data_IF_870916555960
#
_entry.id   IF_870916555960
#
_cell.length_a   1.000
_cell.length_b   1.000
_cell.length_c   1.000
_cell.angle_alpha   90.00
_cell.angle_beta   90.00
_cell.angle_gamma   90.00
#
_symmetry.space_group_name_H-M   'P 1'
#
loop_
_entity.id
_entity.type
_entity.pdbx_description
1 polymer ?
#
# COMPACT_ATOMS: atom_id res chain seq x y z
N UNK A 1 -0.61 -13.59 -34.40
CA UNK A 1 0.07 -12.51 -33.54
C UNK A 1 1.10 -13.29 -32.66
N UNK A 2 2.17 -12.76 -32.50
CA UNK A 2 3.63 -13.67 -32.09
C UNK A 2 3.83 -13.42 -30.67
N UNK A 3 3.20 -13.90 -29.60
CA UNK A 3 2.93 -14.32 -28.91
C UNK A 3 4.67 -14.18 -27.85
N UNK A 4 5.67 -14.29 -28.74
CA UNK A 4 6.81 -14.08 -28.27
C UNK A 4 7.40 -12.81 -27.89
N UNK A 5 6.93 -11.75 -29.24
CA UNK A 5 6.87 -10.45 -29.58
C UNK A 5 6.23 -9.90 -28.49
N UNK A 6 5.55 -10.25 -27.58
CA UNK A 6 4.22 -9.13 -26.78
C UNK A 6 4.96 -9.92 -25.64
N UNK A 7 5.74 -10.57 -25.16
CA UNK A 7 6.58 -11.08 -23.78
C UNK A 7 7.48 -10.23 -23.95
N UNK A 8 8.41 -10.14 -24.65
CA UNK A 8 9.66 -9.65 -24.97
C UNK A 8 9.10 -7.59 -24.82
N UNK A 9 8.13 -7.23 -25.35
CA UNK A 9 8.04 -5.91 -25.05
C UNK A 9 7.37 -5.91 -23.40
N UNK A 10 7.07 -6.49 -22.70
CA UNK A 10 6.50 -6.48 -21.41
C UNK A 10 8.03 -6.51 -20.06
N UNK A 11 8.86 -7.65 -20.92
CA UNK A 11 10.11 -7.24 -19.50
C UNK A 11 10.65 -6.03 -19.71
N UNK A 12 10.61 -5.71 -21.28
CA UNK A 12 11.46 -4.10 -21.82
C UNK A 12 10.22 -2.99 -20.71
N UNK A 13 8.93 -3.22 -21.07
CA UNK A 13 8.27 -2.21 -20.31
C UNK A 13 8.35 -1.94 -18.67
N UNK A 14 7.98 -3.40 -18.24
CA UNK A 14 8.89 -3.05 -16.86
C UNK A 14 9.81 -3.00 -16.24
N UNK A 15 10.80 -3.40 -17.05
CA UNK A 15 12.57 -2.85 -16.88
C UNK A 15 12.65 -1.02 -17.54
N UNK A 16 11.58 -0.46 -18.32
CA UNK A 16 11.76 0.61 -18.64
C UNK A 16 11.22 1.23 -17.72
N UNK A 17 10.39 1.22 -16.72
CA UNK A 17 9.11 1.46 -15.60
C UNK A 17 10.37 1.61 -14.13
N UNK A 18 10.96 0.52 -14.12
CA UNK A 18 11.80 0.48 -13.01
C UNK A 18 13.13 1.27 -12.75
N UNK A 19 13.34 1.22 -14.27
CA UNK A 19 15.14 2.22 -15.09
C UNK A 19 14.49 3.57 -14.92
N UNK A 20 13.60 3.79 -15.13
CA UNK A 20 13.22 5.65 -15.09
C UNK A 20 12.74 6.21 -14.07
N UNK A 21 12.67 5.90 -12.96
CA UNK A 21 12.75 5.73 -11.75
C UNK A 21 13.98 6.47 -11.05
N UNK A 22 15.38 5.84 -12.08
CA UNK A 22 16.61 5.84 -11.01
C UNK A 22 17.38 7.21 -12.02
N UNK A 23 17.06 8.32 -12.52
CA UNK A 23 17.77 8.99 -13.39
C UNK A 23 17.47 10.83 -12.79
N UNK A 24 16.89 11.28 -11.98
CA UNK A 24 16.59 12.56 -11.61
C UNK A 24 16.65 12.37 -9.92
N UNK A 25 17.48 12.63 -9.20
CA UNK A 25 17.94 13.46 -7.85
C UNK A 25 19.27 13.69 -8.03
N UNK A 26 19.31 15.30 -8.43
CA UNK A 26 20.92 16.13 -8.43
C UNK A 26 19.70 17.41 -8.10
N UNK A 27 19.97 18.02 -6.74
CA UNK A 27 19.48 19.01 -6.39
C UNK A 27 18.96 19.47 -5.56
N UNK A 28 18.81 19.17 -4.37
CA UNK A 28 18.15 20.33 -3.12
C UNK A 28 18.85 19.59 -1.83
N UNK A 29 19.60 21.10 -1.23
CA UNK A 29 20.36 21.60 -0.09
C UNK A 29 20.19 20.83 1.02
N UNK A 30 21.31 20.47 1.68
CA UNK A 30 21.69 20.05 3.55
C UNK A 30 20.89 21.16 3.94
N UNK A 31 19.96 20.87 5.38
CA UNK A 31 20.20 21.64 6.41
C UNK A 31 19.91 20.66 7.67
N UNK A 32 20.64 20.86 8.29
CA UNK A 32 21.08 19.57 9.61
C UNK A 32 19.82 20.00 10.46
N UNK A 33 19.69 18.87 11.55
CA UNK A 33 18.73 18.62 12.94
C UNK A 33 20.16 19.35 13.98
N UNK A 34 20.12 20.36 14.47
CA UNK A 34 20.81 20.31 15.69
C UNK A 34 20.57 21.61 16.02
N UNK A 35 19.30 21.23 17.43
CA UNK A 35 19.36 22.51 18.83
C UNK A 35 19.33 22.16 19.63
N UNK A 36 20.11 22.11 20.69
CA UNK A 36 20.28 22.23 22.18
C UNK A 36 19.85 23.62 22.78
N UNK A 37 18.86 23.79 23.37
CA UNK A 37 18.26 24.62 24.06
C UNK A 37 18.27 24.69 25.35
N UNK A 38 18.75 25.36 26.55
CA UNK A 38 18.67 24.76 27.80
C UNK A 38 17.67 26.56 28.11
N UNK A 39 16.81 26.77 28.82
CA UNK A 39 16.46 27.53 29.46
C UNK A 39 15.81 28.12 30.89
N UNK A 40 16.32 28.58 31.93
CA UNK A 40 16.06 29.03 33.39
C UNK A 40 14.95 29.57 33.92
N UNK A 41 14.91 29.31 34.90
CA UNK A 41 13.64 29.89 35.51
C UNK A 41 13.14 31.03 35.96
N UNK A 42 11.68 31.24 35.84
CA UNK A 42 11.63 32.88 36.40
C UNK A 42 9.87 32.55 37.24
N UNK A 43 9.95 32.66 38.04
CA UNK A 43 8.45 33.56 39.06
C UNK A 43 7.44 32.15 39.48
N UNK A 44 7.17 32.44 40.28
CA UNK A 44 5.83 31.80 41.01
C UNK A 44 4.65 32.59 41.03
N UNK A 45 3.32 32.66 40.37
CA UNK A 45 2.01 33.04 40.32
C UNK A 45 1.62 31.85 40.99
N UNK A 46 0.71 31.76 42.24
CA UNK A 46 -0.47 31.03 42.68
C UNK A 46 -1.76 31.06 42.36
N UNK A 47 -2.18 30.53 41.39
CA UNK A 47 -3.58 30.43 41.21
C UNK A 47 -4.25 28.88 41.64
N UNK A 48 -5.24 29.55 42.24
CA UNK A 48 -6.09 28.55 42.84
C UNK A 48 -6.64 26.81 41.86
N UNK A 49 -5.99 25.88 42.06
CA UNK A 49 -6.47 24.79 41.64
C UNK A 49 -7.68 24.16 41.76
N UNK A 50 -8.66 24.94 41.10
CA UNK A 50 -9.99 24.33 40.79
C UNK A 50 -9.81 22.87 39.93
N UNK A 51 -9.94 21.42 40.89
CA UNK A 51 -9.85 19.99 40.58
C UNK A 51 -10.95 19.99 40.01
N UNK A 52 -11.28 20.62 38.88
CA UNK A 52 -12.46 19.20 37.99
C UNK A 52 -11.86 18.05 37.86
N UNK A 53 -12.76 16.70 38.46
CA UNK A 53 -12.33 15.80 38.04
C UNK A 53 -13.14 15.53 36.54
N UNK A 54 -12.11 15.16 35.43
CA UNK A 54 -12.30 14.87 34.46
C UNK A 54 -12.72 13.51 34.72
N UNK A 55 -14.13 12.95 34.18
CA UNK A 55 -14.23 11.89 34.32
C UNK A 55 -13.08 10.99 33.30
N UNK A 56 -12.70 9.99 33.93
CA UNK A 56 -11.44 8.67 33.21
C UNK A 56 -12.30 8.17 32.18
N UNK A 57 -11.94 8.61 31.49
CA UNK A 57 -12.45 8.40 29.68
C UNK A 57 -11.73 6.64 30.21
N UNK A 58 -13.38 5.57 29.99
CA UNK A 58 -12.88 4.18 29.54
C UNK A 58 -12.32 4.03 28.97
N UNK A 59 -11.06 3.52 29.21
CA UNK A 59 -10.23 2.67 28.32
C UNK A 59 -10.92 1.96 26.97
N UNK A 60 -10.66 2.40 25.45
CA UNK A 60 -11.07 2.12 24.56
C UNK A 60 -10.63 0.98 24.13
N UNK A 61 -11.43 -0.14 23.86
CA UNK A 61 -10.62 -2.21 23.78
C UNK A 61 -10.61 -1.70 22.69
N UNK A 62 -9.24 -2.58 22.28
CA UNK A 62 -8.55 -2.57 20.80
C UNK A 62 -10.09 -3.15 19.81
N UNK A 63 -9.43 -3.14 18.75
CA UNK A 63 -9.98 -3.54 17.41
C UNK A 63 -9.89 -5.06 17.91
N UNK A 64 -10.88 -5.56 17.72
CA UNK A 64 -10.74 -7.35 17.14
C UNK A 64 -10.66 -7.88 15.97
N UNK A 65 -9.44 -8.37 15.88
CA UNK A 65 -8.47 -7.87 14.46
C UNK A 65 -8.64 -9.92 14.76
N UNK A 66 -8.47 -10.53 13.80
CA UNK A 66 -8.26 -11.92 13.27
C UNK A 66 -7.82 -11.66 11.77
N UNK A 67 -6.43 -12.18 11.41
CA UNK A 67 -6.44 -12.55 10.40
C UNK A 67 -6.90 -13.00 8.74
N UNK A 68 -6.94 -11.70 7.94
CA UNK A 68 -7.81 -12.48 6.99
C UNK A 68 -7.12 -12.99 5.81
N UNK A 69 -6.88 -14.42 5.55
CA UNK A 69 -6.15 -15.09 4.65
C UNK A 69 -6.67 -14.39 2.93
N UNK A 70 -7.83 -14.46 2.87
CA UNK A 70 -8.42 -14.04 1.99
C UNK A 70 -9.16 -12.45 1.41
N UNK A 71 -7.84 -11.99 1.23
CA UNK A 71 -8.33 -10.72 0.66
C UNK A 71 -7.92 -9.57 -0.40
N UNK A 72 -8.92 -9.13 -1.22
CA UNK A 72 -8.85 -9.07 -2.63
C UNK A 72 -9.54 -7.69 -3.00
N UNK A 73 -8.60 -6.60 -3.27
CA UNK A 73 -9.54 -5.40 -3.74
C UNK A 73 -10.85 -6.02 -4.83
N UNK A 74 -12.10 -4.98 -4.62
CA UNK A 74 -13.06 -4.72 -5.74
C UNK A 74 -12.64 -4.75 -6.77
N UNK A 75 -11.68 -3.99 -7.25
CA UNK A 75 -11.02 -3.73 -8.75
C UNK A 75 -10.27 -4.66 -9.66
N UNK A 76 -9.96 -5.68 -8.67
CA UNK A 76 -9.14 -6.81 -8.90
C UNK A 76 -9.98 -8.27 -9.91
N UNK A 77 -11.44 -7.70 -8.39
CA UNK A 77 -12.05 -8.97 -9.05
C UNK A 77 -12.93 -8.56 -10.02
N UNK A 78 -13.47 -7.35 -10.07
CA UNK A 78 -14.07 -6.63 -11.67
C UNK A 78 -12.88 -6.85 -13.06
N UNK A 79 -11.87 -6.97 -12.85
CA UNK A 79 -11.17 -7.42 -13.89
C UNK A 79 -11.01 -8.79 -13.92
N UNK A 80 -10.92 -9.66 -12.98
CA UNK A 80 -10.03 -10.90 -13.42
C UNK A 80 -11.64 -11.46 -13.16
N UNK A 81 -12.39 -11.86 -12.58
CA UNK A 81 -13.81 -12.60 -12.13
C UNK A 81 -13.53 -13.38 -11.40
N UNK A 82 -14.95 -13.76 -10.94
CA UNK A 82 -14.98 -14.58 -9.56
C UNK A 82 -13.93 -16.05 -9.74
N UNK A 83 -13.89 -16.11 -11.31
CA UNK A 83 -12.50 -17.63 -11.67
C UNK A 83 -11.15 -17.50 -10.94
N UNK A 84 -10.64 -16.37 -11.17
CA UNK A 84 -9.34 -15.95 -10.91
C UNK A 84 -9.13 -15.76 -9.03
N UNK A 85 -10.72 -14.99 -8.44
CA UNK A 85 -10.64 -14.93 -7.49
C UNK A 85 -10.38 -16.38 -6.53
N UNK A 86 -11.22 -17.12 -6.91
CA UNK A 86 -11.26 -18.73 -6.22
C UNK A 86 -9.68 -19.45 -6.07
N UNK A 87 -8.87 -19.08 -7.68
CA UNK A 87 -7.41 -19.66 -7.63
C UNK A 87 -6.70 -18.58 -6.75
N UNK A 88 -7.13 -17.47 -6.59
CA UNK A 88 -5.98 -16.71 -6.13
C UNK A 88 -5.93 -16.82 -4.25
N UNK A 89 -7.51 -17.51 -3.87
CA UNK A 89 -7.19 -17.85 -2.48
C UNK A 89 -7.16 -19.26 -2.45
N UNK A 90 -7.26 -20.10 -3.49
CA UNK A 90 -6.76 -21.01 -3.49
C UNK A 90 -5.10 -21.02 -2.97
N UNK A 91 -4.22 -20.19 -3.67
CA UNK A 91 -3.02 -19.75 -4.12
C UNK A 91 -2.78 -19.16 -2.48
N UNK A 92 -4.00 -18.28 -1.65
CA UNK A 92 -3.19 -17.59 -0.37
C UNK A 92 -3.31 -18.93 0.33
N UNK A 93 -4.21 -20.08 0.33
CA UNK A 93 -4.07 -20.81 1.41
C UNK A 93 -2.79 -21.95 1.10
N UNK A 94 -2.22 -22.07 -0.36
CA UNK A 94 -0.87 -22.84 -0.01
C UNK A 94 -0.13 -22.43 -0.04
N UNK A 95 0.40 -21.28 -0.19
CA UNK A 95 1.73 -20.34 0.22
C UNK A 95 1.70 -19.86 2.08
N UNK A 96 0.19 -19.68 2.57
CA UNK A 96 0.13 -19.52 3.55
C UNK A 96 0.77 -20.62 4.60
N UNK A 97 0.28 -22.10 4.15
CA UNK A 97 0.65 -23.24 4.73
C UNK A 97 1.94 -23.41 4.28
N UNK A 98 3.13 -22.79 3.28
CA UNK A 98 4.24 -23.20 2.27
C UNK A 98 3.94 -24.48 1.66
N UNK A 99 2.96 -24.55 1.16
CA UNK A 99 2.96 -25.52 0.29
C UNK A 99 4.01 -25.03 -1.07
N UNK A 100 3.87 -26.34 -1.75
CA UNK A 100 4.64 -25.83 -3.29
C UNK A 100 3.59 -25.95 -4.68
N UNK A 101 2.86 -25.95 -4.39
CA UNK A 101 1.85 -25.79 -5.66
C UNK A 101 0.02 -25.59 -5.17
N UNK A 102 -0.37 -25.14 -6.07
CA UNK A 102 -2.01 -24.96 -6.26
C UNK A 102 -2.74 -25.08 -6.98
N UNK A 103 -4.08 -25.32 -6.91
CA UNK A 103 -5.12 -25.52 -8.60
C UNK A 103 -4.58 -24.28 -9.42
N UNK A 104 -4.56 -24.61 -10.42
CA UNK A 104 -4.14 -23.39 -11.29
C UNK A 104 -4.37 -24.23 -12.91
N UNK A 105 -5.11 -23.36 -13.89
CA UNK A 105 -5.79 -24.07 -14.70
C UNK A 105 -5.24 -23.70 -16.34
N UNK A 106 -4.38 -22.25 -16.18
CA UNK A 106 -4.25 -21.93 -17.00
C UNK A 106 -2.75 -20.95 -17.12
N UNK A 107 -1.68 -20.34 -17.91
CA UNK A 107 -0.72 -19.62 -17.44
C UNK A 107 -1.38 -18.01 -17.52
N UNK A 108 -2.62 -17.43 -18.05
CA UNK A 108 -3.20 -16.46 -17.60
C UNK A 108 -2.99 -16.30 -15.88
N UNK A 109 -4.20 -17.41 -15.47
CA UNK A 109 -4.61 -17.47 -14.14
C UNK A 109 -3.38 -17.25 -13.01
N UNK A 110 -2.77 -18.18 -13.95
CA UNK A 110 -1.18 -18.27 -13.02
C UNK A 110 -0.51 -17.00 -13.08
N UNK A 111 -0.24 -16.05 -13.88
CA UNK A 111 0.46 -14.89 -13.71
C UNK A 111 -0.78 -13.33 -12.92
N UNK A 112 -1.78 -13.85 -13.08
CA UNK A 112 -2.78 -12.87 -12.70
C UNK A 112 -2.93 -13.04 -10.77
N UNK A 113 -2.68 -14.19 -10.48
CA UNK A 113 -2.63 -14.45 -8.77
C UNK A 113 -1.26 -13.91 -8.25
N UNK A 114 -0.18 -13.77 -9.34
CA UNK A 114 1.31 -13.01 -8.77
C UNK A 114 0.63 -11.68 -8.46
N UNK A 115 0.15 -11.04 -10.02
CA UNK A 115 0.03 -10.00 -10.12
C UNK A 115 -0.79 -9.44 -9.16
N UNK A 116 -2.03 -9.90 -7.91
CA UNK A 116 -2.66 -9.73 -7.17
C UNK A 116 -1.92 -10.09 -5.96
N UNK A 117 -1.19 -11.04 -5.92
CA UNK A 117 -0.20 -11.10 -4.37
C UNK A 117 0.81 -9.62 -3.95
N UNK A 118 0.74 -9.23 -5.23
CA UNK A 118 1.60 -8.26 -4.74
C UNK A 118 1.10 -7.13 -3.95
N UNK A 119 -0.41 -7.07 -3.53
CA UNK A 119 -0.88 -6.28 -2.93
C UNK A 119 -2.14 -6.74 -1.70
N UNK A 120 -2.37 -8.29 -1.92
CA UNK A 120 -3.47 -8.71 -1.40
C UNK A 120 -2.53 -10.14 -0.65
N UNK A 121 -1.48 -10.18 -1.09
CA UNK A 121 -0.68 -11.69 0.05
C UNK A 121 0.66 -11.02 -0.36
N UNK A 122 0.92 -9.62 0.58
CA UNK A 122 2.58 -9.34 0.37
C UNK A 122 3.72 -10.27 0.92
N UNK A 123 3.12 -10.81 1.80
CA UNK A 123 4.45 -12.21 2.45
C UNK A 123 4.90 -12.98 1.34
N UNK A 124 3.78 -13.53 0.33
CA UNK A 124 4.30 -14.31 -0.56
C UNK A 124 4.68 -13.57 -1.87
N UNK A 125 4.43 -12.54 -1.56
CA UNK A 125 4.91 -11.60 -2.55
C UNK A 125 6.57 -11.07 -2.71
N UNK A 126 6.76 -11.29 -1.44
CA UNK A 126 8.00 -10.88 -0.96
C UNK A 126 8.92 -11.99 -1.05
N UNK A 127 8.81 -13.09 -0.91
CA UNK A 127 9.07 -14.58 -0.94
C UNK A 127 9.17 -15.68 -1.66
N UNK A 128 8.09 -15.54 -2.99
CA UNK A 128 7.97 -16.21 -4.15
C UNK A 128 8.40 -15.93 -5.42
N UNK A 129 8.78 -17.10 -6.16
CA UNK A 129 9.16 -16.35 -7.53
C UNK A 129 8.20 -16.74 -8.79
N UNK A 130 7.46 -16.00 -9.73
CA UNK A 130 7.28 -16.17 -11.01
C UNK A 130 8.10 -17.48 -11.97
N UNK A 131 7.61 -18.91 -12.00
CA UNK A 131 7.82 -19.95 -12.56
C UNK A 131 7.76 -19.24 -14.28
N UNK A 132 8.17 -19.86 -15.22
CA UNK A 132 8.15 -20.50 -16.62
C UNK A 132 7.66 -21.15 -17.24
N UNK A 133 6.36 -21.06 -18.14
CA UNK A 133 5.78 -22.64 -18.34
C UNK A 133 5.04 -22.88 -17.69
N UNK A 134 4.63 -22.01 -16.58
CA UNK A 134 3.62 -22.54 -15.48
C UNK A 134 2.20 -22.21 -15.76
N UNK A 135 0.70 -23.23 -15.54
CA UNK A 135 1.12 -24.13 -14.91
C UNK A 135 1.32 -25.49 -15.74
N UNK A 136 1.33 -26.54 -15.22
CA UNK A 136 1.68 -27.80 -15.83
C UNK A 136 0.48 -29.11 -15.18
N UNK A 137 -0.85 -29.80 -15.99
CA UNK A 137 -1.50 -30.51 -15.57
C UNK A 137 -2.48 -29.43 -15.05
N UNK A 138 -2.81 -28.58 -15.09
CA UNK A 138 -3.71 -27.69 -14.05
C UNK A 138 -3.15 -27.42 -12.53
N UNK A 139 -1.78 -27.80 -12.48
CA UNK A 139 -1.31 -27.04 -11.17
C UNK A 139 -0.14 -25.89 -11.45
N UNK A 140 -0.60 -25.07 -10.86
CA UNK A 140 0.54 -23.96 -10.64
C UNK A 140 1.69 -24.01 -9.68
N UNK A 141 3.21 -23.82 -10.09
CA UNK A 141 3.95 -24.09 -8.59
C UNK A 141 4.27 -23.16 -8.17
N UNK A 142 4.89 -23.08 -6.55
CA UNK A 142 5.05 -22.01 -5.97
C UNK A 142 6.58 -22.43 -5.36
N UNK A 143 7.08 -21.45 -6.13
CA UNK A 143 8.82 -21.53 -5.70
C UNK A 143 9.33 -20.59 -4.98
N UNK A 144 9.82 -21.09 -3.55
CA UNK A 144 9.97 -20.04 -2.32
C UNK A 144 12.01 -19.79 -2.70
N UNK A 145 12.13 -18.43 -2.40
CA UNK A 145 13.34 -17.76 -2.15
C UNK A 145 14.14 -17.97 -1.01
N UNK A 146 13.46 -18.44 -0.04
CA UNK A 146 14.34 -18.85 1.21
C UNK A 146 13.93 -20.10 1.44
N UNK A 147 14.90 -20.85 2.46
CA UNK A 147 14.38 -22.31 2.78
C UNK A 147 13.18 -22.48 3.13
N UNK A 148 12.12 -23.56 3.19
CA UNK A 148 10.72 -23.55 3.86
C UNK A 148 10.22 -23.47 4.73
N UNK A 149 10.92 -23.78 5.89
CA UNK A 149 11.02 -23.58 7.46
C UNK A 149 11.23 -21.97 7.45
N UNK A 150 11.93 -21.32 6.93
CA UNK A 150 11.93 -19.95 7.25
C UNK A 150 11.24 -19.27 7.02
N UNK A 151 10.45 -19.62 5.49
CA UNK A 151 9.27 -19.00 4.68
C UNK A 151 8.03 -18.94 6.02
N UNK A 152 7.89 -20.01 6.44
CA UNK A 152 6.85 -20.65 7.40
C UNK A 152 7.30 -19.13 8.81
N UNK A 153 8.74 -19.36 9.58
CA UNK A 153 8.84 -18.42 10.51
C UNK A 153 8.19 -16.73 9.79
N UNK A 154 8.59 -16.81 8.60
CA UNK A 154 8.35 -15.17 8.00
C UNK A 154 6.70 -14.72 8.22
N UNK A 155 5.53 -16.09 7.45
CA UNK A 155 4.47 -16.18 7.51
C UNK A 155 3.89 -15.69 8.66
N UNK A 156 4.61 -16.36 9.63
CA UNK A 156 3.85 -16.09 11.56
C UNK A 156 4.29 -14.59 11.74
N UNK A 157 5.52 -14.78 11.67
CA UNK A 157 6.36 -13.14 11.70
C UNK A 157 5.36 -11.30 10.88
N UNK A 158 4.89 -11.98 9.86
CA UNK A 158 4.40 -11.58 9.32
C UNK A 158 2.34 -11.24 10.10
N UNK A 159 2.21 -12.13 10.02
CA UNK A 159 0.52 -12.29 10.78
C UNK A 159 0.47 -11.83 12.20
N UNK A 160 1.84 -11.88 12.65
CA UNK A 160 1.85 -11.08 14.11
C UNK A 160 2.14 -9.75 14.26
N UNK A 161 2.71 -8.85 12.91
CA UNK A 161 2.77 -8.18 12.29
C UNK A 161 1.65 -7.14 12.03
N UNK A 162 1.45 -7.78 10.81
CA UNK A 162 -0.57 -7.03 10.67
C UNK A 162 -0.85 -6.76 12.19
N UNK A 163 -1.35 -8.30 12.94
CA UNK A 163 -2.23 -7.55 14.16
C UNK A 163 -1.68 -6.26 14.80
N UNK A 164 -0.30 -6.41 14.93
CA UNK A 164 0.34 -5.27 15.70
C UNK A 164 0.20 -4.02 15.00
N UNK A 165 0.10 -4.09 13.78
CA UNK A 165 -0.67 -2.74 13.09
C UNK A 165 -1.86 -2.09 13.14
N UNK A 166 -2.94 -3.42 12.55
CA UNK A 166 -4.04 -2.79 12.95
C UNK A 166 -4.45 -2.69 14.65
N UNK A 167 -4.18 -3.73 15.47
CA UNK A 167 -4.63 -3.89 16.96
C UNK A 167 -4.04 -2.63 17.73
N UNK A 168 -2.67 -1.52 17.16
CA UNK A 168 -2.18 -0.54 17.72
C UNK A 168 -2.56 0.71 17.35
N UNK A 169 -3.92 0.56 16.45
CA UNK A 169 -4.25 2.15 16.29
C UNK A 169 -5.94 2.63 15.91
N UNK A 170 -5.92 0.98 15.73
CA UNK A 170 -7.90 0.87 15.56
C UNK A 170 -8.47 -0.05 16.78
N UNK A 171 -9.72 0.69 16.90
CA UNK A 171 -10.84 0.43 18.34
C UNK A 171 -11.56 -0.30 18.29
N UNK A 172 -12.34 -1.24 18.87
CA UNK A 172 -13.58 -1.48 18.73
C UNK A 172 -14.75 -0.67 18.36
N UNK A 173 -15.29 -0.56 17.35
CA UNK A 173 -16.67 -0.16 16.84
C UNK A 173 -16.21 1.41 15.78
N UNK A 174 -15.14 1.47 15.21
CA UNK A 174 -14.17 2.07 14.50
C UNK A 174 -15.01 1.84 13.02
N UNK A 175 -15.38 3.15 12.57
CA UNK A 175 -16.08 2.97 11.64
C UNK A 175 -15.21 2.88 10.42
N UNK A 176 -15.76 2.68 8.58
CA UNK A 176 -14.61 2.52 7.80
C UNK A 176 -13.71 3.86 7.91
N UNK A 177 -14.25 5.23 7.81
CA UNK A 177 -13.51 6.19 7.68
C UNK A 177 -12.38 6.32 9.04
N UNK A 178 -12.98 6.10 10.38
CA UNK A 178 -11.79 5.88 11.15
C UNK A 178 -10.74 5.01 10.99
N UNK A 179 -10.77 3.66 10.39
CA UNK A 179 -10.08 2.79 9.86
C UNK A 179 -8.82 3.77 9.12
N UNK A 180 -9.77 4.10 7.69
CA UNK A 180 -8.59 4.60 7.03
C UNK A 180 -7.66 5.86 7.95
N UNK A 181 -8.11 6.84 8.18
CA UNK A 181 -7.46 7.96 8.76
C UNK A 181 -6.39 7.68 9.55
N UNK A 182 -6.60 6.21 10.53
CA UNK A 182 -6.14 5.92 11.62
C UNK A 182 -5.09 5.36 11.21
N UNK A 183 -5.28 4.39 10.37
CA UNK A 183 -3.89 3.18 9.22
C UNK A 183 -3.14 4.40 8.14
N UNK A 184 -3.52 5.21 7.60
CA UNK A 184 -2.99 6.54 7.51
C UNK A 184 -1.54 7.15 7.58
N UNK A 185 -2.49 7.48 9.10
CA UNK A 185 -1.44 8.20 10.63
C UNK A 185 -0.43 7.33 10.86
N UNK A 186 -1.21 5.87 11.18
CA UNK A 186 -0.20 5.41 11.52
C UNK A 186 1.46 5.07 10.46
N UNK A 187 1.18 4.64 9.21
CA UNK A 187 2.02 4.79 8.30
C UNK A 187 3.15 5.51 8.05
N UNK A 188 1.89 6.89 8.60
CA UNK A 188 3.01 8.18 7.24
C UNK A 188 3.99 8.32 8.94
N UNK A 189 3.25 8.04 10.21
CA UNK A 189 4.44 8.34 11.23
C UNK A 189 5.34 7.44 11.54
N UNK A 190 5.35 6.11 11.36
CA UNK A 190 6.12 4.95 10.72
C UNK A 190 7.29 4.78 10.36
N UNK A 191 7.17 4.98 9.07
CA UNK A 191 8.12 5.01 8.06
C UNK A 191 8.88 6.16 7.25
N UNK A 192 9.83 5.88 6.91
CA UNK A 192 10.85 6.98 5.97
C UNK A 192 10.85 6.24 4.48
N UNK A 193 11.10 7.44 3.54
CA UNK A 193 10.99 7.35 2.24
C UNK A 193 12.53 6.74 1.87
N UNK A 194 12.78 5.38 1.52
CA UNK A 194 13.74 5.23 1.29
C UNK A 194 14.59 5.49 -0.05
N UNK A 195 15.59 6.24 0.20
CA UNK A 195 15.87 7.08 -1.30
C UNK A 195 17.02 5.92 -1.79
N UNK A 196 17.70 5.07 -0.79
CA UNK A 196 18.83 4.17 -1.27
C UNK A 196 18.19 2.85 -2.38
N UNK A 197 16.63 2.67 -2.12
CA UNK A 197 16.18 1.71 -2.53
C UNK A 197 15.69 1.59 -4.18
N UNK A 198 15.63 3.28 -4.21
CA UNK A 198 16.02 3.35 -5.72
C UNK A 198 16.59 3.22 -6.15
N UNK A 199 17.94 3.04 -5.99
CA UNK A 199 19.10 2.52 -6.82
C UNK A 199 19.14 1.29 -7.03
N UNK A 200 18.59 0.46 -6.45
CA UNK A 200 18.39 -1.07 -6.71
C UNK A 200 17.25 -1.62 -7.30
N UNK A 201 17.96 -2.37 -8.54
CA UNK A 201 16.45 -2.76 -8.91
C UNK A 201 15.97 -4.75 -8.65
N UNK A 202 15.72 -4.30 -7.04
CA UNK A 202 15.06 -5.61 -6.46
C UNK A 202 13.27 -5.51 -6.44
N UNK A 203 13.20 -6.21 -7.05
CA UNK A 203 11.36 -6.48 -6.99
C UNK A 203 11.21 -6.11 -5.57
N UNK A 204 10.19 -4.97 -5.57
CA UNK A 204 9.83 -4.48 -4.03
C UNK A 204 8.98 -4.96 -4.02
N UNK A 205 8.56 -5.30 -2.32
CA UNK A 205 7.59 -6.26 -2.14
C UNK A 205 6.88 -5.14 -0.83
N UNK A 206 5.64 -4.89 -1.41
CA UNK A 206 4.63 -4.34 0.31
C UNK A 206 5.03 -4.42 1.43
N UNK A 207 5.42 -5.91 1.73
CA UNK A 207 6.22 -7.18 2.80
C UNK A 207 6.99 -5.60 3.64
N UNK A 208 7.99 -5.15 2.76
CA UNK A 208 9.36 -4.72 3.27
C UNK A 208 8.28 -2.94 4.22
N UNK A 209 7.92 -2.26 3.68
CA UNK A 209 7.04 -1.42 4.04
C UNK A 209 6.00 -1.91 5.63
N UNK A 210 5.83 -2.94 5.70
CA UNK A 210 4.92 -3.51 6.95
C UNK A 210 5.80 -4.25 8.26
N UNK A 211 7.33 -4.49 7.25
CA UNK A 211 8.12 -5.37 8.54
C UNK A 211 8.83 -4.16 9.00
N UNK A 212 9.27 -3.17 8.01
CA UNK A 212 10.58 -2.17 8.32
C UNK A 212 10.16 -0.46 8.89
N UNK A 213 10.94 -0.03 9.02
CA UNK A 213 10.92 1.48 8.84
C UNK A 213 10.93 2.48 7.42
N UNK A 214 11.69 2.07 6.65
CA UNK A 214 12.09 2.35 5.32
C UNK A 214 11.32 1.33 4.60
N UNK A 215 10.30 2.50 2.92
CA UNK A 215 9.98 1.97 1.93
C UNK A 215 9.85 3.10 0.90
N UNK A 216 9.38 2.70 -0.49
CA UNK A 216 9.45 3.25 -1.51
C UNK A 216 7.82 3.36 -1.46
N UNK A 217 7.32 4.37 -3.05
CA UNK A 217 5.86 4.33 -2.53
C UNK A 217 5.50 3.37 -3.10
N UNK A 218 5.69 1.71 -4.37
CA UNK A 218 5.06 1.13 -4.19
C UNK A 218 4.92 0.13 -3.24
N UNK A 219 5.77 0.16 -2.32
CA UNK A 219 5.80 -0.72 -0.81
C UNK A 219 4.99 -0.30 0.36
N UNK A 220 4.78 0.69 -0.23
CA UNK A 220 4.06 2.50 0.90
C UNK A 220 2.40 2.43 0.40
N UNK A 221 2.55 2.41 -0.62
CA UNK A 221 0.90 2.57 -1.00
C UNK A 221 0.51 0.51 -1.28
N UNK A 222 1.46 -0.33 -1.38
CA UNK A 222 0.46 -1.73 -1.18
C UNK A 222 0.15 -2.09 -0.16
N UNK A 223 1.73 -1.31 1.16
CA UNK A 223 1.54 -1.61 2.51
C UNK A 223 -0.11 -1.28 3.08
N UNK A 224 -0.32 -0.19 2.50
CA UNK A 224 -1.92 0.67 2.99
C UNK A 224 -2.47 0.19 2.38
N UNK A 225 -2.92 -0.54 1.24
CA UNK A 225 -3.99 -1.48 0.32
C UNK A 225 -4.51 -2.73 1.30
N UNK A 226 -2.83 -3.17 1.79
CA UNK A 226 -3.63 -4.32 2.46
C UNK A 226 -4.17 -4.19 3.37
N UNK A 227 -3.04 -3.46 4.47
CA UNK A 227 -4.00 -3.14 5.81
C UNK A 227 -5.23 -2.89 5.42
N UNK A 228 -5.88 -2.11 4.93
CA UNK A 228 -7.07 -1.28 4.50
C UNK A 228 -7.95 -2.79 4.20
N UNK A 229 -8.25 -3.52 3.56
CA UNK A 229 -8.65 -4.64 2.83
C UNK A 229 -8.67 -5.68 4.09
N UNK A 230 -7.38 -5.34 5.32
CA UNK A 230 -7.29 -6.80 6.09
C UNK A 230 -8.71 -6.33 7.42
N UNK A 231 -8.96 -5.20 7.10
CA UNK A 231 -9.91 -3.88 7.90
C UNK A 231 -11.68 -4.47 7.42
N UNK A 232 -11.66 -4.75 6.23
CA UNK A 232 -12.45 -4.47 5.20
C UNK A 232 -12.97 -3.61 4.57
N UNK A 233 -12.25 -2.91 4.75
CA UNK A 233 -12.12 -1.23 3.57
C UNK A 233 -11.58 -1.74 2.42
N UNK A 234 -12.32 -1.61 1.06
CA UNK A 234 -11.97 -1.75 -0.16
C UNK A 234 -10.76 -0.89 -0.75
N UNK A 235 -9.93 -0.95 -1.20
CA UNK A 235 -8.72 -0.15 -1.72
C UNK A 235 -7.94 -0.85 -2.69
N UNK A 236 -7.31 -0.44 -3.82
CA UNK A 236 -6.43 -0.84 -4.66
C UNK A 236 -5.27 0.14 -4.95
N UNK A 237 -4.04 -0.31 -5.65
CA UNK A 237 -3.32 0.80 -6.21
C UNK A 237 -3.81 1.29 -7.45
N UNK A 238 -3.25 2.67 -7.20
CA UNK A 238 -3.33 2.98 -8.44
C UNK A 238 -2.36 3.85 -8.65
N UNK A 239 -1.76 3.93 -9.78
CA UNK A 239 -0.14 4.50 -10.33
C UNK A 239 -0.51 5.30 -11.55
N UNK A 240 0.61 5.99 -12.21
CA UNK A 240 0.73 6.74 -13.52
C UNK A 240 1.84 7.20 -13.44
N UNK A 241 2.06 7.94 -14.56
CA UNK A 241 3.51 8.71 -15.10
C UNK A 241 3.33 9.99 -14.95
N UNK A 242 4.01 10.94 -14.61
CA UNK A 242 4.25 12.34 -15.29
C UNK A 242 3.97 12.63 -16.54
N UNK A 243 3.71 13.65 -16.56
CA UNK A 243 3.09 13.99 -18.37
C UNK A 243 4.24 14.42 -19.06
N UNK A 244 5.42 14.46 -18.42
CA UNK A 244 6.63 14.76 -19.11
C UNK A 244 7.65 13.09 -19.17
N UNK A 245 6.63 11.78 -18.68
CA UNK A 245 7.49 10.72 -18.79
C UNK A 245 8.00 10.66 -17.70
N UNK A 246 9.20 11.41 -17.07
CA UNK A 246 10.31 11.44 -16.35
C UNK A 246 10.19 10.78 -14.92
N UNK A 247 8.82 10.41 -14.68
CA UNK A 247 8.90 9.84 -13.05
C UNK A 247 7.61 9.08 -13.28
N UNK A 248 7.65 8.20 -12.32
CA UNK A 248 6.88 7.45 -11.78
C UNK A 248 6.33 7.31 -10.76
N UNK A 249 4.90 7.06 -10.05
CA UNK A 249 4.88 7.10 -8.84
C UNK A 249 3.13 6.04 -8.70
N UNK A 250 3.15 5.24 -7.38
CA UNK A 250 2.20 4.63 -7.12
C UNK A 250 1.70 5.06 -5.53
N UNK A 251 0.26 5.36 -5.35
CA UNK A 251 -0.60 5.62 -4.94
C UNK A 251 -1.84 4.78 -4.20
N UNK A 252 -2.67 5.00 -3.44
CA UNK A 252 -3.63 4.32 -2.98
C UNK A 252 -5.38 4.77 -3.56
N UNK A 253 -6.27 4.12 -4.26
CA UNK A 253 -7.78 4.40 -4.12
C UNK A 253 -8.03 4.22 -3.04
N UNK A 254 -9.24 4.64 -2.35
CA UNK A 254 -9.90 4.11 -1.32
C UNK A 254 -11.61 4.37 -1.37
N UNK A 255 -12.42 2.96 -1.28
CA UNK A 255 -13.68 3.62 -1.21
C UNK A 255 -14.22 4.00 0.20
N UNK A 256 -14.91 5.07 0.33
CA UNK A 256 -15.81 5.02 1.54
C UNK A 256 -17.30 5.75 1.01
N UNK A 257 -18.30 5.34 1.44
CA UNK A 257 -19.36 5.39 1.46
C UNK A 257 -20.24 5.42 -0.44
N UNK A 258 -19.56 4.22 -1.01
CA UNK A 258 -19.51 4.52 -2.90
C UNK A 258 -18.42 5.62 -3.12
N UNK A 259 -17.81 5.96 -2.77
CA UNK A 259 -17.34 7.39 -3.56
C UNK A 259 -15.63 6.76 -3.52
N UNK A 260 -15.47 6.64 -4.56
CA UNK A 260 -13.70 7.06 -4.90
C UNK A 260 -12.67 7.99 -4.28
N UNK A 261 -11.47 7.75 -3.82
CA UNK A 261 -11.07 8.81 -3.21
C UNK A 261 -9.16 8.67 -3.18
N UNK A 262 -8.22 9.16 -3.79
CA UNK A 262 -7.33 8.89 -4.05
C UNK A 262 -6.33 9.90 -2.87
N UNK A 263 -5.87 8.74 -1.96
CA UNK A 263 -5.14 8.81 -0.76
C UNK A 263 -3.29 8.32 -1.18
N UNK A 264 -2.29 9.22 -0.87
CA UNK A 264 -1.01 8.93 -1.03
C UNK A 264 -0.03 9.52 0.14
N UNK A 265 0.15 8.07 0.89
CA UNK A 265 0.72 8.36 2.27
C UNK A 265 2.31 8.38 1.87
N UNK A 266 2.63 8.35 0.62
CA UNK A 266 4.00 8.75 0.65
C UNK A 266 4.55 10.27 0.58
N UNK A 267 3.26 10.83 -0.12
CA UNK A 267 3.92 12.24 -0.19
C UNK A 267 3.59 13.22 1.06
N UNK A 268 2.48 11.83 1.50
CA UNK A 268 2.02 12.70 3.32
C UNK A 268 3.69 12.83 4.07
N UNK A 269 4.80 11.36 3.82
CA UNK A 269 5.65 11.09 4.97
C UNK A 269 6.69 12.76 4.92
N UNK A 270 6.66 13.47 3.94
CA UNK A 270 7.46 14.95 3.77
C UNK A 270 6.68 15.87 4.45
N UNK A 271 5.55 15.98 4.87
CA UNK A 271 4.76 17.06 5.23
C UNK A 271 4.30 16.93 6.44
N UNK A 272 4.75 18.02 7.42
CA UNK A 272 4.42 18.09 8.66
C UNK A 272 3.10 18.80 8.99
N UNK A 273 2.22 18.36 8.22
CA UNK A 273 0.34 18.60 8.06
C UNK A 273 -0.57 17.76 8.35
N UNK A 274 0.01 16.06 8.11
CA UNK A 274 -0.63 15.27 8.35
C UNK A 274 -2.27 14.67 7.37
N UNK A 275 -3.02 15.49 6.84
CA UNK A 275 -3.53 15.44 6.07
C UNK A 275 -3.81 15.85 4.69
N UNK A 276 -2.83 16.25 3.62
CA UNK A 276 -2.84 17.42 2.90
C UNK A 276 -2.75 16.18 1.57
N UNK A 277 -2.56 15.01 1.28
CA UNK A 277 -2.55 14.21 0.38
C UNK A 277 -3.73 13.36 0.81
N UNK A 278 -3.95 13.28 1.72
CA UNK A 278 -5.67 12.34 2.15
C UNK A 278 -7.04 12.36 1.27
N UNK A 279 -7.75 11.81 0.72
CA UNK A 279 -9.44 11.86 -0.01
C UNK A 279 -8.58 12.67 -1.25
N UNK A 280 -8.13 12.96 -2.23
CA UNK A 280 -7.93 13.68 -2.82
C UNK A 280 -8.85 13.14 -4.47
N UNK A 281 -9.48 14.35 -4.99
CA UNK A 281 -10.22 14.12 -6.23
C UNK A 281 -8.80 13.91 -7.47
N UNK A 282 -9.30 13.19 -8.36
CA UNK A 282 -8.95 13.09 -9.72
C UNK A 282 -8.14 14.49 -9.87
N UNK A 283 -8.62 15.59 -10.28
CA UNK A 283 -8.28 17.03 -10.24
C UNK A 283 -7.26 17.61 -9.37
N UNK A 284 -7.34 16.88 -8.33
CA UNK A 284 -6.21 17.38 -7.32
C UNK A 284 -5.28 16.70 -6.97
N UNK A 285 -5.19 15.35 -7.09
CA UNK A 285 -4.05 14.19 -7.52
C UNK A 285 -3.36 14.44 -8.73
N UNK A 286 -4.48 14.74 -10.13
CA UNK A 286 -3.47 15.42 -11.09
C UNK A 286 -2.63 16.84 -10.61
N UNK A 287 -2.98 17.36 -10.00
CA UNK A 287 -1.90 18.79 -9.75
C UNK A 287 -1.50 18.84 -8.97
N UNK A 288 -0.93 17.51 -7.97
CA UNK A 288 0.11 17.00 -6.96
C UNK A 288 0.82 16.25 -7.89
N UNK A 289 2.03 16.79 -8.45
CA UNK A 289 3.07 15.69 -9.08
C UNK A 289 3.09 15.80 -10.87
N UNK A 290 2.09 16.53 -11.31
CA UNK A 290 1.66 16.38 -12.81
C UNK A 290 1.84 15.11 -13.63
N UNK A 291 0.34 14.21 -12.67
CA UNK A 291 0.51 13.12 -13.38
C UNK A 291 -1.07 13.17 -13.80
N UNK A 292 -1.35 13.16 -15.10
CA UNK A 292 -2.39 13.25 -15.85
C UNK A 292 -3.50 11.85 -15.49
N UNK A 293 -4.47 12.49 -15.51
CA UNK A 293 -5.84 11.06 -14.80
C UNK A 293 -5.93 10.31 -16.27
N UNK A 294 -5.69 10.80 -18.08
CA UNK A 294 -5.82 9.93 -18.33
C UNK A 294 -4.29 8.60 -18.30
N UNK A 295 -3.65 9.07 -17.57
CA UNK A 295 -2.27 8.05 -17.36
C UNK A 295 -2.51 7.27 -15.66
N UNK A 296 -4.27 6.94 -15.44
CA UNK A 296 -3.62 6.74 -13.91
C UNK A 296 -4.00 5.27 -14.02
N UNK A 297 -3.70 4.07 -13.99
CA UNK A 297 -3.64 3.16 -13.81
C UNK A 297 -4.81 2.12 -12.57
N UNK A 298 -5.49 1.90 -12.84
CA UNK A 298 -6.33 1.60 -11.34
C UNK A 298 -5.98 0.16 -11.04
N UNK A 299 -5.98 0.06 -10.15
CA UNK A 299 -5.33 -2.02 -9.84
C UNK A 299 -4.22 -2.22 -10.13
N UNK A 300 -3.30 -1.57 -10.96
CA UNK A 300 -2.45 -1.97 -12.03
C UNK A 300 -2.39 -2.57 -12.71
N UNK A 301 -3.88 -2.19 -13.96
CA UNK A 301 -4.29 -2.94 -14.70
C UNK A 301 -4.80 -2.73 -16.00
N UNK A 302 -3.96 -2.39 -16.87
CA UNK A 302 -4.34 -1.97 -18.27
C UNK A 302 -5.72 -2.20 -18.63
N UNK A 303 -6.22 -1.52 -18.92
CA UNK A 303 -7.98 -1.94 -19.36
C UNK A 303 -9.16 -1.68 -18.84
N UNK A 304 -9.36 -1.16 -17.61
CA UNK A 304 -10.13 -0.97 -16.88
C UNK A 304 -10.10 0.17 -17.07
N UNK A 305 -11.90 0.73 -17.70
CA UNK A 305 -12.58 2.12 -17.79
C UNK A 305 -12.04 2.58 -16.67
N UNK A 306 -11.63 4.15 -16.59
CA UNK A 306 -11.25 4.66 -15.52
C UNK A 306 -12.56 5.64 -15.14
N UNK A 307 -13.57 5.76 -16.11
CA UNK A 307 -14.84 6.53 -15.74
C UNK A 307 -15.55 5.66 -14.23
N UNK A 308 -15.33 4.95 -14.42
CA UNK A 308 -15.98 3.76 -13.42
C UNK A 308 -15.33 4.05 -12.25
N UNK A 309 -14.24 4.22 -11.89
CA UNK A 309 -13.37 4.55 -10.60
C UNK A 309 -13.21 5.86 -10.73
N UNK A 310 -13.83 6.86 -10.95
CA UNK A 310 -13.47 8.19 -10.82
C UNK A 310 -13.91 9.13 -9.71
N UNK A 311 -12.98 9.48 -8.97
CA UNK A 311 -12.74 10.12 -7.90
C UNK A 311 -13.08 11.71 -8.20
N UNK A 312 -14.01 11.79 -7.21
CA UNK A 312 -14.89 13.27 -8.03
C UNK A 312 -15.50 14.35 -6.38
N UNK A 313 -16.17 13.22 -5.16
CA UNK A 313 -16.67 13.67 -4.32
C UNK A 313 -15.14 14.34 -3.75
N UNK A 314 -15.20 15.64 -3.48
CA UNK A 314 -14.58 16.82 -2.69
C UNK A 314 -14.58 17.08 -0.81
N UNK A 315 -15.43 15.89 -0.45
CA UNK A 315 -15.80 16.43 1.45
C UNK A 315 -14.43 16.52 2.10
N UNK A 316 -13.33 15.90 1.64
CA UNK A 316 -11.85 16.22 2.65
C UNK A 316 -10.66 17.56 1.23
N UNK A 317 -12.11 18.47 0.59
CA UNK A 317 -11.13 19.44 0.07
C UNK A 317 -10.30 20.34 1.34
N UNK A 318 -11.29 20.82 2.05
CA UNK A 318 -10.57 21.65 3.37
C UNK A 318 -9.27 21.12 4.55
N UNK A 319 -9.12 19.48 4.13
CA UNK A 319 -7.76 19.52 4.78
C UNK A 319 -6.60 19.40 3.78
N UNK A 320 -6.24 19.54 2.55
CA UNK A 320 -5.59 20.11 1.33
C UNK A 320 -4.80 21.22 1.96
N UNK A 321 -5.67 22.53 2.63
CA UNK A 321 -5.03 23.78 2.07
C UNK A 321 -4.86 23.99 3.74
N UNK A 322 -4.91 23.04 4.74
CA UNK A 322 -4.41 23.25 6.47
C UNK A 322 -2.93 23.23 6.17
N UNK A 323 -2.30 25.01 5.92
CA UNK A 323 -1.52 25.07 6.62
C UNK A 323 -1.00 25.52 7.81
N UNK A 324 -1.08 25.06 8.58
CA UNK A 324 -0.71 25.08 10.35
C UNK A 324 0.15 25.98 10.87
#
# INVERSE_FOLDING_TARGET
>A
MDKRKFMKNRKKRVLAAVLLCCLFVVSFGLSGCGRSGNRESGAAGEMQKTTQTVPEAEAQKPYPYVFQPHVMSAEYKDKYGEEIEQIFYDFCDAALAGEESFPCPDAISYYAVFDIARSCLPVASAYTVIEENQPQNGIGKITYTVPLEEYKERVQEFKDRISWWITGCLKEGDVPFERVVSLYTALTNNLCYDYEALESSIDLSPYRALMEDRAICQEIAGAYVYLLLQTDVNACLCGALSRDMSNAHEWVMVVLDGQYYHMDPTFELDTFVGLRYFGMTDEKRQQEGDYPISYFNVAEVNGLDQSEYAAVDQRFAPLWNTAW
#
